data_IF_899610349031
#
_entry.id   IF_899610349031
#
_cell.length_a   1.000
_cell.length_b   1.000
_cell.length_c   1.000
_cell.angle_alpha   90.00
_cell.angle_beta   90.00
_cell.angle_gamma   90.00
#
_symmetry.space_group_name_H-M   'P 1'
#
loop_
_entity.id
_entity.type
_entity.pdbx_description
1 polymer ?
#
# COMPACT_ATOMS: atom_id res chain seq x y z
N UNK A 1 6.73 31.06 18.27
CA UNK A 1 5.54 30.07 18.92
C UNK A 1 6.12 29.13 19.44
N UNK A 2 5.91 29.00 20.45
CA UNK A 2 7.03 28.01 21.24
C UNK A 2 7.06 26.65 21.23
N UNK A 3 7.54 25.88 20.54
CA UNK A 3 7.85 24.08 20.31
C UNK A 3 7.70 23.62 21.95
N UNK A 4 6.63 23.23 22.40
CA UNK A 4 6.00 22.16 23.54
C UNK A 4 6.89 21.61 23.99
N UNK A 5 7.49 21.20 25.45
CA UNK A 5 8.41 20.91 26.05
C UNK A 5 8.24 19.11 25.78
N UNK A 6 6.96 18.72 25.26
CA UNK A 6 6.52 17.27 24.77
C UNK A 6 7.43 17.22 23.33
N UNK A 7 7.04 17.65 22.16
CA UNK A 7 7.62 17.72 21.28
C UNK A 7 8.82 17.27 21.14
N UNK A 8 9.87 17.99 22.18
CA UNK A 8 11.38 17.83 22.38
C UNK A 8 11.50 16.57 23.27
N UNK A 9 10.75 16.09 24.06
CA UNK A 9 10.99 14.86 24.36
C UNK A 9 10.38 13.54 23.61
N UNK A 10 9.59 13.93 22.68
CA UNK A 10 9.06 12.85 21.78
C UNK A 10 10.12 13.05 20.77
N UNK A 11 11.51 13.80 20.50
CA UNK A 11 12.34 14.15 19.73
C UNK A 11 13.49 13.39 20.06
N UNK A 12 14.04 13.97 21.52
CA UNK A 12 14.68 13.28 22.20
C UNK A 12 14.67 11.87 22.52
N UNK A 13 13.57 11.32 22.51
CA UNK A 13 13.23 9.72 22.43
C UNK A 13 14.08 9.59 21.09
N UNK A 14 13.12 9.97 19.88
CA UNK A 14 13.22 9.68 18.89
C UNK A 14 14.80 9.29 18.21
N UNK A 15 15.59 10.14 18.72
CA UNK A 15 17.22 10.08 18.59
C UNK A 15 17.84 8.60 18.56
N UNK A 16 17.29 7.84 19.87
CA UNK A 16 17.92 6.40 20.20
C UNK A 16 17.66 5.33 19.19
N UNK A 17 16.60 5.26 18.35
CA UNK A 17 16.08 3.47 17.98
C UNK A 17 16.57 3.23 16.51
N UNK A 18 16.70 4.67 15.75
CA UNK A 18 16.74 4.02 14.26
C UNK A 18 18.12 3.47 12.57
N UNK A 19 17.39 2.66 12.41
CA UNK A 19 18.43 1.93 11.23
C UNK A 19 17.95 2.32 9.74
N UNK A 20 18.03 3.05 8.99
CA UNK A 20 17.75 3.24 7.76
C UNK A 20 18.48 2.01 6.95
N UNK A 21 17.96 1.63 6.12
CA UNK A 21 18.21 0.40 4.88
C UNK A 21 18.05 1.02 3.43
N UNK A 22 19.48 0.82 2.68
CA UNK A 22 19.43 1.66 1.36
C UNK A 22 19.28 0.02 1.04
N UNK A 23 19.32 -0.01 -0.52
CA UNK A 23 19.52 -1.23 -1.45
C UNK A 23 20.45 -1.25 -1.84
N UNK A 24 21.84 -1.01 -1.50
CA UNK A 24 23.29 -1.03 -2.14
C UNK A 24 23.88 -1.75 -0.55
N UNK A 25 24.54 -2.92 -1.40
CA UNK A 25 25.37 -3.77 -0.42
C UNK A 25 26.49 -2.78 0.64
N UNK A 26 27.06 -3.20 1.65
CA UNK A 26 28.27 -3.27 2.23
C UNK A 26 28.88 -1.80 2.72
N UNK A 27 28.42 -1.10 3.91
CA UNK A 27 29.30 -0.43 4.87
C UNK A 27 28.70 -0.02 6.34
N UNK A 28 29.39 -0.81 6.84
CA UNK A 28 29.12 -0.85 8.54
C UNK A 28 29.72 0.53 8.69
N UNK A 29 28.73 1.99 9.12
CA UNK A 29 29.60 3.18 9.39
C UNK A 29 28.25 3.63 9.61
N UNK A 30 28.91 3.49 11.44
CA UNK A 30 27.84 4.21 12.69
C UNK A 30 28.47 5.64 12.13
N UNK A 31 27.06 6.06 12.08
CA UNK A 31 26.46 7.97 11.43
C UNK A 31 25.83 8.01 13.21
N UNK A 32 26.09 9.24 13.83
CA UNK A 32 24.63 9.40 14.55
C UNK A 32 22.98 9.87 13.88
N UNK A 33 22.66 8.94 14.21
CA UNK A 33 21.22 8.89 13.63
C UNK A 33 20.21 10.24 13.68
N UNK A 34 20.13 10.92 12.29
CA UNK A 34 19.43 12.04 11.85
C UNK A 34 17.63 12.20 12.55
N UNK A 35 17.63 13.39 12.56
CA UNK A 35 16.24 13.69 13.67
C UNK A 35 14.97 13.34 12.90
N UNK A 36 13.85 12.80 13.82
CA UNK A 36 13.12 12.95 12.45
C UNK A 36 12.75 14.02 11.65
N UNK A 37 13.15 15.28 12.41
CA UNK A 37 12.90 16.36 11.85
C UNK A 37 13.88 16.20 10.44
N UNK A 38 14.93 16.18 10.83
CA UNK A 38 15.90 15.50 9.64
C UNK A 38 15.45 14.55 8.43
N UNK A 39 14.83 13.69 9.16
CA UNK A 39 14.46 12.57 7.76
C UNK A 39 12.93 12.65 7.03
N UNK A 40 11.89 14.07 8.25
CA UNK A 40 10.98 14.14 7.41
C UNK A 40 11.13 15.20 6.25
N UNK A 41 12.60 16.29 6.91
CA UNK A 41 13.14 17.10 5.85
C UNK A 41 14.03 16.97 5.17
N UNK A 42 14.40 15.40 4.77
CA UNK A 42 15.02 14.90 3.81
C UNK A 42 13.68 14.22 2.92
N UNK A 43 13.08 13.44 3.31
CA UNK A 43 11.38 12.70 2.46
C UNK A 43 11.01 14.17 1.84
N UNK A 44 10.63 14.87 2.97
CA UNK A 44 10.19 16.86 2.22
C UNK A 44 11.23 17.38 0.95
N UNK A 45 12.51 17.54 0.84
CA UNK A 45 13.54 17.75 0.27
C UNK A 45 13.64 16.49 -0.83
N UNK A 46 12.92 15.11 -0.98
CA UNK A 46 13.30 14.05 -1.77
C UNK A 46 14.65 13.82 -2.00
N UNK A 47 15.39 14.03 -0.76
CA UNK A 47 17.05 13.25 -0.91
C UNK A 47 16.76 12.12 -1.08
N UNK A 48 17.41 11.14 -1.58
CA UNK A 48 18.22 9.91 -1.23
C UNK A 48 16.81 8.25 -1.49
N UNK A 49 15.83 8.85 -1.81
CA UNK A 49 14.87 8.03 -2.77
C UNK A 49 14.33 6.92 -2.26
N UNK A 50 13.97 7.58 -0.91
CA UNK A 50 12.96 6.33 0.32
C UNK A 50 12.15 6.08 0.17
N UNK A 51 11.51 4.75 0.00
CA UNK A 51 10.62 4.07 -0.51
C UNK A 51 9.99 3.18 0.59
N UNK A 52 10.74 3.01 1.88
CA UNK A 52 9.99 2.85 3.15
C UNK A 52 10.13 3.06 4.38
N UNK A 53 9.45 3.77 4.76
CA UNK A 53 9.75 4.60 6.20
C UNK A 53 9.20 2.92 7.46
N UNK A 54 9.81 3.12 8.03
CA UNK A 54 9.69 1.69 9.04
C UNK A 54 9.94 2.20 10.47
N UNK A 55 8.77 2.30 10.79
CA UNK A 55 8.76 2.50 13.00
C UNK A 55 8.61 1.43 13.90
N UNK A 56 8.54 -0.04 13.45
CA UNK A 56 7.98 -0.52 14.22
C UNK A 56 9.32 -0.54 15.33
N UNK A 57 10.41 -0.32 15.33
CA UNK A 57 11.54 -0.46 16.39
C UNK A 57 11.29 0.88 17.00
N UNK A 58 11.01 1.63 16.95
CA UNK A 58 10.45 2.78 17.77
C UNK A 58 9.38 2.32 18.95
N UNK A 59 8.74 1.62 18.23
CA UNK A 59 7.50 1.09 19.01
C UNK A 59 7.78 0.44 20.25
N UNK A 60 8.53 -0.62 19.63
CA UNK A 60 9.55 -1.58 20.48
C UNK A 60 10.22 -0.87 21.54
N UNK A 61 10.68 0.03 21.14
CA UNK A 61 11.77 0.65 22.44
C UNK A 61 10.87 1.85 23.44
N UNK A 62 10.08 1.54 23.54
CA UNK A 62 8.76 2.65 24.04
C UNK A 62 8.65 3.74 23.44
N UNK A 63 8.73 4.31 22.42
CA UNK A 63 8.97 5.54 22.13
C UNK A 63 7.96 5.54 21.25
N UNK A 64 6.71 5.65 21.25
CA UNK A 64 5.18 5.75 20.72
C UNK A 64 5.14 7.11 19.70
N UNK A 65 4.60 7.31 18.87
CA UNK A 65 4.29 8.36 18.37
C UNK A 65 3.42 9.05 18.95
N UNK A 66 2.25 8.37 19.66
CA UNK A 66 0.89 9.11 20.53
C UNK A 66 0.05 9.68 19.06
N UNK A 67 -1.10 10.62 19.18
CA UNK A 67 -1.42 10.96 18.41
C UNK A 67 -0.89 11.97 17.60
N UNK A 68 -0.36 12.92 18.61
CA UNK A 68 0.56 14.10 17.93
C UNK A 68 1.23 13.92 16.82
N UNK A 69 1.95 12.67 16.93
CA UNK A 69 3.28 12.03 16.06
C UNK A 69 2.31 11.15 15.26
N UNK A 70 1.31 11.05 14.65
CA UNK A 70 0.38 10.44 14.03
C UNK A 70 0.26 11.54 13.11
N UNK A 71 -0.55 12.01 13.53
CA UNK A 71 -1.16 13.48 13.47
C UNK A 71 0.44 14.07 12.23
N UNK A 72 1.10 14.61 13.01
CA UNK A 72 2.46 14.92 12.27
C UNK A 72 2.86 13.79 10.64
N UNK A 73 2.85 12.57 11.15
CA UNK A 73 3.18 12.37 10.18
C UNK A 73 2.27 12.18 8.54
N UNK A 74 1.06 12.26 8.97
CA UNK A 74 0.06 12.16 8.28
C UNK A 74 -0.17 13.58 7.48
N UNK A 75 0.39 14.79 8.01
CA UNK A 75 0.62 15.80 7.21
C UNK A 75 1.71 16.04 6.42
N UNK A 76 2.77 15.37 7.10
CA UNK A 76 4.07 15.47 6.10
C UNK A 76 4.23 14.59 4.85
N UNK A 77 3.07 13.34 4.69
CA UNK A 77 3.05 12.76 3.69
C UNK A 77 2.16 12.83 2.75
N UNK A 78 1.31 13.85 2.88
CA UNK A 78 0.01 14.09 2.21
C UNK A 78 0.79 14.87 0.93
N UNK A 79 2.40 15.25 0.71
CA UNK A 79 3.39 15.49 -0.33
C UNK A 79 4.77 15.05 -0.96
N UNK A 80 4.53 13.89 0.15
CA UNK A 80 5.40 12.90 -0.15
C UNK A 80 4.69 12.03 -1.55
N UNK A 81 6.04 12.09 -2.29
CA UNK A 81 5.89 11.12 -3.59
C UNK A 81 6.38 10.18 -4.12
N UNK A 82 7.83 9.69 -2.65
CA UNK A 82 8.90 8.43 -3.17
C UNK A 82 8.66 7.53 -1.95
N UNK A 83 7.91 7.68 -1.10
CA UNK A 83 7.97 6.82 -0.02
C UNK A 83 6.30 5.91 -0.41
N UNK A 84 6.86 4.95 -0.94
CA UNK A 84 5.38 3.44 -1.12
C UNK A 84 4.93 2.85 -0.43
N UNK A 85 5.87 2.32 1.32
CA UNK A 85 5.94 1.61 1.90
C UNK A 85 5.72 2.71 3.57
N UNK A 86 4.41 2.38 4.55
CA UNK A 86 4.72 3.22 5.91
C UNK A 86 4.52 2.48 6.94
N UNK A 87 5.18 1.82 7.71
CA UNK A 87 5.31 1.09 9.27
C UNK A 87 5.21 1.77 10.02
N UNK A 88 3.70 2.10 10.39
CA UNK A 88 3.79 2.10 11.84
C UNK A 88 2.79 1.46 12.41
N UNK A 89 3.37 0.18 13.24
CA UNK A 89 2.95 -0.88 14.13
C UNK A 89 2.86 -0.02 15.53
N UNK A 90 1.78 -0.08 16.33
CA UNK A 90 1.58 -0.21 17.97
C UNK A 90 2.34 1.13 18.44
N UNK A 91 1.88 2.28 17.91
CA UNK A 91 2.35 3.66 17.97
C UNK A 91 1.23 4.54 18.54
N UNK A 92 0.34 3.79 19.42
CA UNK A 92 -0.92 4.38 19.85
C UNK A 92 -1.51 5.72 19.19
N UNK A 93 -1.27 5.98 18.04
CA UNK A 93 -1.85 7.37 17.02
C UNK A 93 -2.93 7.38 17.72
N UNK A 94 -4.39 6.38 17.82
CA UNK A 94 -5.69 6.38 18.29
C UNK A 94 -6.18 6.97 16.68
N UNK A 95 -7.30 7.19 16.69
CA UNK A 95 -8.26 8.05 15.91
C UNK A 95 -7.78 9.18 15.50
N UNK A 96 -7.61 10.06 16.06
CA UNK A 96 -6.67 11.56 15.57
C UNK A 96 -5.93 11.27 14.55
N UNK A 97 -4.24 9.88 14.91
CA UNK A 97 -3.29 9.58 13.62
C UNK A 97 -4.26 9.47 12.66
N UNK A 98 -5.37 8.04 12.83
CA UNK A 98 -5.83 7.32 11.65
C UNK A 98 -6.75 8.65 10.80
N UNK A 99 -7.42 9.68 11.33
CA UNK A 99 -7.91 11.16 10.28
C UNK A 99 -6.88 11.53 9.83
N UNK A 100 -5.64 11.67 10.57
CA UNK A 100 -4.31 11.97 9.89
C UNK A 100 -4.07 11.52 8.81
N UNK A 101 -4.11 9.79 8.42
CA UNK A 101 -3.71 9.33 8.02
C UNK A 101 -4.56 9.30 6.39
N UNK A 102 -5.88 9.35 7.34
CA UNK A 102 -7.08 9.65 5.92
C UNK A 102 -6.77 10.65 4.98
N UNK A 103 -6.60 12.16 5.55
CA UNK A 103 -6.55 12.77 4.74
C UNK A 103 -4.70 12.75 4.36
N UNK A 104 -4.79 12.11 4.66
CA UNK A 104 -2.92 11.71 3.75
C UNK A 104 -3.26 11.06 2.52
N UNK A 105 -4.03 10.11 2.90
CA UNK A 105 -4.14 9.16 1.61
C UNK A 105 -5.15 9.75 0.94
N UNK A 106 -6.30 11.02 0.93
CA UNK A 106 -6.79 11.79 -0.23
C UNK A 106 -5.86 12.57 -1.15
N UNK A 107 -4.85 12.77 -0.92
CA UNK A 107 -3.80 13.86 -0.95
C UNK A 107 -1.99 12.46 -2.01
N UNK A 108 -2.59 11.63 -1.36
CA UNK A 108 -1.08 10.70 -1.90
C UNK A 108 -1.69 9.54 -2.74
N UNK A 109 -1.12 9.86 -3.59
CA UNK A 109 -0.97 8.92 -4.93
C UNK A 109 -0.08 7.69 -4.74
N UNK A 110 0.45 7.81 -4.34
CA UNK A 110 1.92 7.44 -4.34
C UNK A 110 1.81 5.80 -3.35
N UNK A 111 1.80 6.16 -1.94
CA UNK A 111 1.57 5.05 -1.09
C UNK A 111 1.11 3.99 -1.62
N UNK A 112 1.48 2.61 -1.71
CA UNK A 112 1.30 1.07 -1.52
C UNK A 112 1.10 0.57 -0.62
N UNK A 113 1.57 0.60 0.62
CA UNK A 113 1.65 -0.37 1.91
C UNK A 113 1.55 0.78 2.80
N UNK A 114 0.40 0.58 3.86
CA UNK A 114 -0.10 0.92 5.02
C UNK A 114 -0.16 0.45 6.01
N UNK A 115 0.68 -0.03 7.07
CA UNK A 115 0.58 -0.78 8.26
C UNK A 115 0.45 0.09 9.62
N UNK A 116 -0.96 0.10 10.03
CA UNK A 116 -1.64 0.67 11.50
C UNK A 116 -2.06 -0.27 12.51
N UNK A 117 -1.36 -1.08 12.15
CA UNK A 117 -1.51 -2.42 13.45
C UNK A 117 -1.13 -2.10 14.84
N UNK A 118 -2.21 -2.10 15.83
CA UNK A 118 -1.70 -2.12 17.20
C UNK A 118 -2.11 -0.37 17.66
N UNK A 119 -2.90 0.22 16.62
CA UNK A 119 -2.21 1.58 17.18
C UNK A 119 -4.37 2.18 18.21
N UNK A 120 -4.66 1.21 18.79
CA UNK A 120 -6.37 1.76 19.33
C UNK A 120 -7.28 2.48 18.74
N UNK A 121 -6.63 1.94 17.25
CA UNK A 121 -8.50 2.61 16.14
C UNK A 121 -9.75 2.27 16.40
N UNK A 122 -10.22 3.26 16.37
CA UNK A 122 -11.72 2.46 16.51
C UNK A 122 -12.66 2.83 15.49
N UNK A 123 -13.93 2.56 15.36
CA UNK A 123 -14.87 2.48 14.28
C UNK A 123 -14.63 4.16 13.59
N UNK A 124 -14.29 5.28 14.55
CA UNK A 124 -14.55 6.17 14.10
C UNK A 124 -12.74 7.03 13.03
N UNK A 125 -11.98 5.64 13.43
CA UNK A 125 -10.27 6.45 12.57
C UNK A 125 -10.92 5.36 11.16
N UNK A 126 -11.08 3.99 11.33
CA UNK A 126 -11.55 3.15 10.79
C UNK A 126 -12.63 3.51 9.70
N UNK A 127 -13.72 4.64 9.43
CA UNK A 127 -14.57 5.38 8.74
C UNK A 127 -13.71 6.11 8.38
N UNK A 128 -13.12 7.50 8.84
CA UNK A 128 -11.93 8.33 8.34
C UNK A 128 -11.05 7.98 7.10
N UNK A 129 -10.14 6.46 7.31
CA UNK A 129 -9.42 5.83 6.33
C UNK A 129 -10.46 5.25 5.53
N UNK A 130 -11.34 4.83 5.91
CA UNK A 130 -12.52 4.20 4.01
C UNK A 130 -12.96 4.93 3.50
N UNK A 131 -13.14 6.12 3.88
CA UNK A 131 -13.49 7.10 3.36
C UNK A 131 -12.40 7.70 2.28
N UNK A 132 -11.20 7.75 2.79
CA UNK A 132 -10.07 8.33 1.64
C UNK A 132 -9.54 7.38 0.69
N UNK A 133 -10.18 5.83 0.77
CA UNK A 133 -10.09 4.41 0.05
C UNK A 133 -11.06 4.47 -1.10
N UNK A 134 -12.31 5.49 -1.19
CA UNK A 134 -12.84 5.27 -2.07
C UNK A 134 -12.64 5.84 -3.18
N UNK A 135 -12.48 5.23 -4.81
CA UNK A 135 -11.41 5.85 -5.54
C UNK A 135 -9.66 5.87 -5.51
N UNK A 136 -9.39 5.33 -4.30
CA UNK A 136 -7.82 5.32 -4.15
C UNK A 136 -7.39 4.46 -4.94
N UNK A 137 -6.32 4.85 -6.28
CA UNK A 137 -5.87 3.45 -7.19
C UNK A 137 -3.93 3.13 -6.83
N UNK A 138 -3.42 3.43 -5.65
CA UNK A 138 -2.59 2.95 -5.36
C UNK A 138 -1.69 2.04 -4.65
N UNK A 139 -2.93 2.17 -3.54
CA UNK A 139 -2.91 1.48 -1.78
C UNK A 139 -3.44 -0.10 -2.06
N UNK A 140 -2.40 -1.20 -2.16
CA UNK A 140 -2.55 -2.18 -2.09
C UNK A 140 -2.49 -3.06 -1.35
N UNK A 141 -1.77 -2.31 -0.26
CA UNK A 141 -1.69 -2.93 0.99
C UNK A 141 -2.40 -2.01 2.83
N UNK A 142 -3.35 -2.67 2.64
CA UNK A 142 -3.87 -1.99 4.40
C UNK A 142 -3.92 -3.05 5.50
N UNK A 143 -2.93 -2.72 6.51
CA UNK A 143 -3.20 -3.31 7.75
C UNK A 143 -3.55 -2.81 8.81
N UNK A 144 -4.92 -2.77 9.32
CA UNK A 144 -5.36 -2.61 10.37
C UNK A 144 -5.33 -3.65 11.70
N UNK A 145 -5.15 -4.58 11.86
CA UNK A 145 -4.79 -5.96 12.65
C UNK A 145 -4.61 -5.31 14.29
N UNK A 146 -5.23 -5.46 15.15
CA UNK A 146 -5.22 -5.23 16.81
C UNK A 146 -5.94 -4.18 16.87
N UNK A 147 -6.53 -3.86 16.83
CA UNK A 147 -7.40 -2.20 16.71
C UNK A 147 -8.87 -2.63 17.23
N UNK A 148 -9.19 -1.33 17.61
CA UNK A 148 -11.00 -1.19 18.09
C UNK A 148 -12.03 -1.17 17.01
N UNK A 149 -11.64 -1.48 16.30
CA UNK A 149 -12.93 -1.42 14.93
C UNK A 149 -14.21 -1.44 15.28
N UNK A 150 -14.38 -2.75 15.83
CA UNK A 150 -16.02 -3.66 15.62
C UNK A 150 -16.25 -3.38 14.46
N UNK A 151 -18.01 -4.33 14.60
CA UNK A 151 -18.90 -4.08 13.25
C UNK A 151 -18.67 -2.98 12.60
N UNK A 152 -18.93 -1.78 13.31
CA UNK A 152 -19.19 -0.51 12.73
C UNK A 152 -17.71 0.04 11.61
N UNK A 153 -16.80 -0.08 12.59
CA UNK A 153 -15.64 -0.05 11.66
C UNK A 153 -15.70 -0.71 10.27
N UNK A 154 -15.95 -2.17 10.69
CA UNK A 154 -16.05 -3.27 9.68
C UNK A 154 -16.92 -2.70 8.59
N UNK A 155 -18.07 -2.45 8.66
CA UNK A 155 -19.23 -1.99 8.51
C UNK A 155 -18.92 -0.52 7.59
N UNK A 156 -17.88 0.15 8.01
CA UNK A 156 -17.23 1.29 7.25
C UNK A 156 -16.51 0.92 5.73
N UNK A 157 -15.59 0.10 5.99
CA UNK A 157 -14.85 -0.46 5.11
C UNK A 157 -15.80 -0.79 3.86
N UNK A 158 -16.23 -1.83 4.46
CA UNK A 158 -17.28 -2.63 3.54
C UNK A 158 -18.01 -1.86 2.73
N UNK A 159 -18.33 -0.61 2.65
CA UNK A 159 -19.18 0.53 2.31
C UNK A 159 -18.27 0.72 0.87
N UNK A 160 -17.03 0.91 1.37
CA UNK A 160 -16.06 1.15 0.22
C UNK A 160 -15.40 0.30 -0.73
N UNK A 161 -15.29 -0.63 -0.06
CA UNK A 161 -14.83 -1.92 -1.32
C UNK A 161 -15.09 -2.09 -2.40
N UNK A 162 -16.05 -2.33 -2.40
CA UNK A 162 -16.92 -2.51 -4.26
C UNK A 162 -15.95 -1.09 -5.12
N UNK A 163 -15.96 -0.16 -4.72
CA UNK A 163 -15.12 0.54 -5.72
C UNK A 163 -13.62 0.75 -5.36
N UNK A 164 -13.32 0.50 -4.16
CA UNK A 164 -11.86 0.26 -4.31
C UNK A 164 -10.85 -0.77 -5.26
N UNK A 165 -10.33 -0.53 -6.35
CA UNK A 165 -9.86 -1.06 -7.59
C UNK A 165 -8.46 -1.50 -7.04
N UNK A 166 -7.69 -0.77 -6.44
CA UNK A 166 -6.28 -0.88 -5.81
C UNK A 166 -6.24 -2.01 -4.86
N UNK A 167 -6.18 -2.50 -3.64
CA UNK A 167 -6.63 -2.68 -2.52
C UNK A 167 -6.66 -4.49 -2.47
N UNK A 168 -5.33 -4.91 -2.23
CA UNK A 168 -5.10 -6.40 -2.73
C UNK A 168 -4.99 -7.58 -1.40
N UNK A 169 -4.77 -6.37 -0.42
CA UNK A 169 -4.37 -6.76 1.18
C UNK A 169 -5.30 -6.12 2.04
N UNK A 170 -5.99 -6.53 3.05
CA UNK A 170 -6.75 -5.90 3.61
C UNK A 170 -6.63 -7.08 5.85
N UNK A 171 -5.50 -6.34 6.73
CA UNK A 171 -5.46 -6.80 7.86
C UNK A 171 -6.63 -6.53 8.96
N UNK A 172 -7.70 -7.58 9.07
CA UNK A 172 -8.49 -7.16 10.31
C UNK A 172 -8.35 -7.99 11.07
N UNK A 173 -7.30 -8.55 11.21
CA UNK A 173 -7.68 -9.63 12.68
C UNK A 173 -7.70 -8.97 14.01
N UNK A 174 -7.50 -9.48 15.16
CA UNK A 174 -8.11 -9.13 16.65
C UNK A 174 -8.57 -7.47 16.56
N UNK A 175 -10.15 -7.28 16.21
CA UNK A 175 -10.68 -6.21 16.07
C UNK A 175 -11.96 -6.18 16.53
N UNK A 176 -12.58 -7.12 17.74
CA UNK A 176 -14.33 -7.28 18.00
C UNK A 176 -14.99 -7.46 16.59
N UNK A 177 -14.80 -7.64 15.63
CA UNK A 177 -15.97 -7.82 14.67
C UNK A 177 -16.86 -8.99 15.12
N UNK A 178 -17.50 -9.05 14.91
CA UNK A 178 -19.08 -9.86 15.03
C UNK A 178 -19.58 -10.28 13.67
N UNK A 179 -20.81 -11.11 14.03
CA UNK A 179 -21.28 -11.45 12.43
C UNK A 179 -21.99 -10.12 12.07
N UNK A 180 -22.18 -9.19 11.97
CA UNK A 180 -23.29 -7.71 11.58
C UNK A 180 -22.12 -7.02 10.92
N UNK A 181 -20.47 -7.11 10.91
CA UNK A 181 -19.59 -6.82 10.66
C UNK A 181 -18.95 -7.57 9.26
N UNK A 182 -18.63 -9.04 9.82
CA UNK A 182 -18.81 -9.95 9.30
C UNK A 182 -19.80 -10.18 7.71
N UNK A 183 -20.57 -10.07 7.63
CA UNK A 183 -21.93 -9.86 6.82
C UNK A 183 -21.27 -9.35 5.61
N UNK A 184 -21.05 -7.47 5.85
CA UNK A 184 -21.14 -6.56 5.51
C UNK A 184 -19.79 -7.05 4.94
N UNK A 185 -18.80 -6.97 5.56
CA UNK A 185 -17.24 -7.16 4.50
C UNK A 185 -17.63 -8.52 3.62
N UNK A 186 -18.44 -10.03 3.61
CA UNK A 186 -18.71 -11.01 2.97
C UNK A 186 -19.62 -10.01 1.65
N UNK A 187 -21.11 -9.24 1.76
CA UNK A 187 -21.69 -8.93 0.64
C UNK A 187 -20.24 -8.08 -0.38
N UNK A 188 -19.51 -6.84 0.54
CA UNK A 188 -18.93 -6.03 0.03
C UNK A 188 -17.37 -6.95 -1.14
N UNK A 189 -17.30 -7.77 -0.81
CA UNK A 189 -15.97 -8.37 -1.61
C UNK A 189 -16.72 -9.49 -2.48
N UNK A 190 -17.75 -9.91 -2.32
CA UNK A 190 -18.26 -10.50 -3.41
C UNK A 190 -18.62 -9.53 -4.76
N UNK A 191 -18.49 -8.24 -4.60
CA UNK A 191 -18.81 -7.11 -5.17
C UNK A 191 -17.24 -6.91 -5.90
N UNK A 192 -16.54 -6.70 -4.93
CA UNK A 192 -15.03 -6.38 -5.29
C UNK A 192 -14.65 -7.27 -5.74
N UNK A 193 -13.45 -6.83 -7.17
CA UNK A 193 -12.78 -7.91 -7.68
C UNK A 193 -11.07 -7.80 -7.58
N UNK A 194 -10.61 -6.66 -6.84
CA UNK A 194 -9.27 -6.37 -6.84
C UNK A 194 -9.04 -7.74 -5.25
N UNK A 195 -9.48 -7.51 -4.42
CA UNK A 195 -8.93 -7.64 -2.93
C UNK A 195 -8.85 -8.79 -3.28
N UNK A 196 -7.70 -9.79 -2.95
CA UNK A 196 -7.44 -11.42 -3.14
C UNK A 196 -6.92 -12.03 -1.58
N UNK A 197 -6.91 -10.93 -0.49
CA UNK A 197 -6.76 -11.47 1.11
C UNK A 197 -7.23 -10.68 2.10
N UNK A 198 -7.98 -11.39 2.75
CA UNK A 198 -8.20 -10.75 4.46
C UNK A 198 -7.86 -11.18 5.45
N UNK A 199 -7.68 -10.74 6.53
CA UNK A 199 -6.81 -11.66 7.68
C UNK A 199 -8.07 -11.02 8.89
N UNK A 200 -8.56 -12.19 9.10
CA UNK A 200 -10.22 -12.12 10.17
C UNK A 200 -9.92 -13.01 10.82
N UNK A 201 -8.63 -13.30 11.47
CA UNK A 201 -8.42 -14.21 12.54
C UNK A 201 -8.55 -13.33 14.25
N UNK A 202 -9.00 -14.51 15.44
CA UNK A 202 -9.46 -13.27 16.02
C UNK A 202 -10.55 -12.69 16.25
N UNK A 203 -11.09 -12.60 15.35
CA UNK A 203 -12.72 -12.13 15.76
C UNK A 203 -13.95 -12.95 15.94
N UNK A 204 -14.89 -12.37 16.27
CA UNK A 204 -15.95 -13.05 16.80
C UNK A 204 -16.51 -13.25 15.25
N UNK A 205 -16.42 -13.48 14.29
CA UNK A 205 -17.41 -13.72 12.95
C UNK A 205 -17.63 -15.06 13.17
N UNK A 206 -19.06 -15.76 12.88
CA UNK A 206 -19.54 -17.33 12.84
C UNK A 206 -18.51 -17.61 11.61
N UNK A 207 -18.20 -19.13 11.68
CA UNK A 207 -17.39 -19.80 10.78
C UNK A 207 -18.00 -19.90 9.23
N UNK A 208 -19.50 -19.99 9.16
CA UNK A 208 -19.97 -19.86 7.90
C UNK A 208 -20.26 -18.51 7.13
N UNK A 209 -20.02 -17.47 8.08
CA UNK A 209 -18.96 -16.60 6.85
C UNK A 209 -18.13 -16.27 6.75
N UNK A 210 -16.68 -16.75 7.11
CA UNK A 210 -15.73 -17.01 7.23
C UNK A 210 -15.06 -17.68 5.83
N UNK A 211 -16.13 -19.14 5.61
CA UNK A 211 -16.28 -20.02 4.82
C UNK A 211 -16.37 -19.10 3.39
N UNK A 212 -17.23 -18.61 3.75
CA UNK A 212 -17.80 -17.73 2.29
C UNK A 212 -17.14 -16.53 2.00
N UNK A 213 -16.56 -16.27 2.73
CA UNK A 213 -15.24 -14.89 2.69
C UNK A 213 -14.41 -15.67 1.88
N UNK A 214 -13.66 -16.91 2.09
CA UNK A 214 -12.24 -17.22 1.98
C UNK A 214 -13.15 -17.83 0.28
N UNK A 215 -14.05 -18.51 0.25
CA UNK A 215 -14.14 -18.93 -0.98
C UNK A 215 -14.59 -17.47 -2.25
N UNK A 216 -15.16 -16.38 -2.13
CA UNK A 216 -14.90 -14.94 -2.06
C UNK A 216 -13.77 -14.30 -3.16
N UNK A 217 -12.44 -14.72 -1.92
CA UNK A 217 -11.32 -14.63 -2.20
C UNK A 217 -10.40 -15.05 -3.24
N UNK A 218 -10.83 -16.79 -3.10
CA UNK A 218 -10.13 -17.37 -4.20
C UNK A 218 -10.89 -17.52 -5.50
N UNK A 219 -12.08 -16.37 -5.62
CA UNK A 219 -12.49 -16.20 -6.88
C UNK A 219 -11.66 -15.13 -7.48
N UNK A 220 -11.56 -13.68 -7.18
CA UNK A 220 -10.81 -12.87 -6.85
C UNK A 220 -9.31 -13.33 -7.28
N UNK A 221 -8.90 -14.39 -6.74
CA UNK A 221 -6.89 -14.88 -6.65
C UNK A 221 -7.20 -15.18 -8.27
N UNK A 222 -7.87 -16.54 -8.48
CA UNK A 222 -8.09 -16.75 -10.04
C UNK A 222 -8.35 -16.06 -11.32
N UNK A 223 -9.31 -14.55 -10.62
CA UNK A 223 -9.17 -13.66 -11.99
C UNK A 223 -8.11 -12.68 -12.29
N UNK A 224 -7.49 -12.35 -11.08
CA UNK A 224 -6.09 -11.74 -11.04
C UNK A 224 -5.12 -12.64 -11.92
N UNK A 225 -4.85 -14.15 -11.31
CA UNK A 225 -4.37 -15.24 -12.05
C UNK A 225 -4.26 -15.26 -13.66
N UNK A 226 -5.53 -15.50 -14.63
CA UNK A 226 -6.18 -14.90 -15.17
C UNK A 226 -5.66 -13.80 -15.84
N UNK A 227 -6.15 -12.64 -15.46
CA UNK A 227 -5.58 -11.35 -16.40
C UNK A 227 -4.34 -11.34 -16.14
N UNK A 228 -2.95 -11.58 -15.46
CA UNK A 228 -2.14 -11.28 -15.53
C UNK A 228 -1.51 -12.39 -16.90
N UNK A 229 -2.00 -13.91 -17.03
CA UNK A 229 -1.93 -14.46 -18.07
C UNK A 229 -2.04 -14.28 -19.29
N UNK A 230 -3.36 -13.55 -19.44
CA UNK A 230 -4.26 -12.52 -20.36
C UNK A 230 -3.14 -11.46 -21.04
N UNK A 231 -3.00 -10.81 -19.98
CA UNK A 231 -1.99 -9.88 -20.78
C UNK A 231 -0.68 -10.13 -21.10
N UNK A 232 0.14 -11.07 -20.46
CA UNK A 232 1.42 -11.82 -20.72
C UNK A 232 1.64 -12.33 -22.35
N UNK A 233 0.33 -13.19 -22.59
CA UNK A 233 -0.04 -13.43 -23.60
C UNK A 233 -0.02 -12.65 -24.73
N UNK A 234 -1.13 -11.56 -24.70
CA UNK A 234 -0.77 -10.35 -25.24
C UNK A 234 0.28 -9.37 -26.26
N UNK A 235 1.22 -9.20 -24.77
CA UNK A 235 2.35 -8.79 -25.29
C UNK A 235 3.53 -9.69 -26.30
N UNK A 236 3.72 -11.10 -25.76
CA UNK A 236 4.26 -11.81 -26.47
C UNK A 236 3.71 -11.75 -28.05
N UNK A 237 2.08 -12.04 -28.08
CA UNK A 237 1.52 -12.02 -29.30
C UNK A 237 2.03 -10.56 -29.90
N UNK A 238 2.00 -9.67 -29.57
CA UNK A 238 2.15 -8.54 -30.03
C UNK A 238 3.89 -8.14 -30.56
N UNK A 239 5.20 -9.10 -30.04
CA UNK A 239 6.23 -8.93 -30.06
C UNK A 239 6.39 -10.02 -31.08
N UNK A 240 5.48 -11.25 -31.29
CA UNK A 240 5.38 -12.04 -32.27
C UNK A 240 4.92 -11.40 -33.63
N UNK A 241 4.11 -10.22 -33.54
CA UNK A 241 3.78 -9.61 -34.83
C UNK A 241 4.92 -8.37 -35.26
N UNK A 242 5.34 -7.94 -34.46
CA UNK A 242 6.69 -7.14 -34.75
C UNK A 242 7.99 -7.53 -35.41
N UNK A 243 8.28 -8.93 -34.66
CA UNK A 243 9.59 -10.06 -35.29
C UNK A 243 9.05 -10.20 -36.88
N UNK A 244 7.41 -10.90 -37.01
CA UNK A 244 6.89 -10.68 -38.56
C UNK A 244 6.92 -9.87 -39.80
N UNK A 245 6.49 -8.22 -39.23
CA UNK A 245 6.52 -7.49 -39.72
C UNK A 245 8.04 -6.89 -39.81
N UNK A 246 9.01 -6.86 -39.29
CA UNK A 246 10.21 -6.56 -39.74
C UNK A 246 11.01 -7.48 -40.51
N UNK A 247 10.93 -8.64 -40.40
CA UNK A 247 11.12 -10.30 -41.08
C UNK A 247 10.83 -9.85 -42.60
N UNK A 248 9.48 -9.37 -42.96
CA UNK A 248 9.12 -9.21 -44.20
C UNK A 248 9.39 -7.91 -45.22
N UNK A 249 10.16 -6.85 -44.34
CA UNK A 249 10.61 -5.45 -44.82
C UNK A 249 11.80 -6.12 -45.39
N UNK A 250 12.72 -6.64 -45.08
CA UNK A 250 14.12 -7.32 -45.09
C UNK A 250 14.02 -8.20 -46.57
N UNK A 251 13.11 -9.14 -46.62
CA UNK A 251 12.79 -9.75 -47.77
C UNK A 251 12.01 -9.18 -49.36
N UNK A 252 11.62 -8.09 -49.16
CA UNK A 252 11.11 -7.06 -50.18
C UNK A 252 12.18 -6.16 -50.63
N UNK A 253 13.57 -6.49 -50.22
CA UNK A 253 14.81 -5.62 -50.09
C UNK A 253 15.81 -6.37 -51.48
N UNK A 254 15.64 -7.78 -51.67
CA UNK A 254 16.54 -8.42 -52.36
C UNK A 254 16.33 -8.88 -53.63
N UNK A 255 15.45 -8.14 -54.67
CA UNK A 255 14.99 -8.13 -55.83
C UNK A 255 15.52 -7.38 -56.93
N UNK A 256 16.44 -6.50 -56.29
CA UNK A 256 17.13 -5.69 -57.58
C UNK A 256 18.28 -5.94 -57.88
N UNK A 257 18.70 -7.42 -58.88
CA UNK A 257 19.63 -7.39 -59.82
C UNK A 257 19.24 -7.69 -60.99
N UNK A 258 19.63 -6.90 -61.59
CA UNK A 258 20.82 -7.56 -63.31
C UNK A 258 19.92 -7.78 -63.84
N UNK A 259 18.73 -7.50 -64.90
CA UNK A 259 19.02 -7.73 -66.50
C UNK A 259 20.13 -6.59 -67.22
N UNK A 260 21.00 -6.87 -67.14
CA UNK A 260 21.84 -6.92 -68.39
C UNK A 260 21.75 -7.61 -69.02
N UNK A 261 21.01 -7.09 -70.68
CA UNK A 261 21.04 -7.73 -71.88
C UNK A 261 21.40 -6.70 -72.69
N UNK A 262 22.62 -7.08 -72.98
CA UNK A 262 23.97 -6.43 -74.16
C UNK A 262 23.95 -7.76 -74.63
N UNK A 263 22.90 -8.08 -75.59
CA UNK A 263 23.21 -9.21 -76.54
C UNK A 263 22.52 -8.92 -77.85
N UNK A 264 23.43 -8.29 -78.26
CA UNK A 264 23.72 -8.40 -80.25
C UNK A 264 22.83 -8.53 -81.19
N UNK A 265 22.84 -7.75 -81.70
CA UNK A 265 21.88 -8.02 -83.73
C UNK A 265 21.12 -8.18 -83.68
#
# INVERSE_FOLDING_TARGET
>A
MATDKSDVDVLTSVLSAMTVRHHDENLVTQRPAATLKEILEKIRANKDQIRELDLKDMAAKKRKLRPAGGDLVGRVFQLNRTVLRLLLPDHDIEDVGAKAMGNMLRANNTLQHLDLRGNEITAEGAAAISDALYGHESLEHLGLSSNKLGDAGAKAIAQVLPYNISLKYLGLANNGIGEEGGKALLEAILQNRSLVMVQLVKNDIPKEILDKIRSALVVNKLMEQKAKRDEEREKELARLREEVANNQDEDSSSDESEDDESLWI
#
